data_IF_363143986966
#
_entry.id   IF_363143986966
#
_cell.length_a   1.000
_cell.length_b   1.000
_cell.length_c   1.000
_cell.angle_alpha   90.00
_cell.angle_beta   90.00
_cell.angle_gamma   90.00
#
_symmetry.space_group_name_H-M   'P 1'
#
loop_
_entity.id
_entity.type
_entity.pdbx_description
1 polymer ?
#
# COMPACT_ATOMS: atom_id res chain seq x y z
N UNK A 1 -5.36 53.67 52.26
CA UNK A 1 -5.17 52.07 51.75
C UNK A 1 -5.53 51.41 50.88
N UNK A 2 -4.83 51.74 49.88
CA UNK A 2 -6.09 50.68 48.65
C UNK A 2 -5.03 49.33 48.09
N UNK A 3 -6.35 48.46 48.19
CA UNK A 3 -5.82 47.07 48.06
C UNK A 3 -5.90 47.04 46.38
N UNK A 4 -4.60 46.69 46.15
CA UNK A 4 -4.29 46.12 44.41
C UNK A 4 -4.86 44.57 44.71
N UNK A 5 -5.49 43.95 43.97
CA UNK A 5 -6.26 42.29 43.55
C UNK A 5 -5.42 42.32 42.57
N UNK A 6 -4.54 41.24 42.27
CA UNK A 6 -3.26 40.72 41.64
C UNK A 6 -4.37 39.22 40.98
N UNK A 7 -5.11 39.68 39.82
CA UNK A 7 -5.29 38.41 39.50
C UNK A 7 -4.87 37.61 38.46
N UNK A 8 -4.21 36.83 38.49
CA UNK A 8 -3.34 35.90 37.99
C UNK A 8 -4.26 35.01 37.12
N UNK A 9 -3.60 35.47 35.59
CA UNK A 9 -4.91 34.85 34.39
C UNK A 9 -3.77 33.26 34.11
N UNK A 10 -4.34 32.16 34.72
CA UNK A 10 -3.58 31.37 34.33
C UNK A 10 -4.22 30.59 32.41
N UNK A 11 -3.06 31.48 31.63
CA UNK A 11 -3.24 30.86 30.62
C UNK A 11 -3.22 29.50 29.90
N UNK A 12 -3.98 28.63 29.91
CA UNK A 12 -4.10 27.38 29.61
C UNK A 12 -3.91 27.03 28.14
N UNK A 13 -2.69 26.84 28.09
CA UNK A 13 -1.97 27.23 26.23
C UNK A 13 -2.36 25.64 26.02
N UNK A 14 -3.23 25.17 25.64
CA UNK A 14 -3.94 24.43 25.06
C UNK A 14 -2.78 23.44 23.85
N UNK A 15 -2.29 22.58 24.50
CA UNK A 15 -0.92 22.03 22.99
C UNK A 15 -1.87 20.79 22.02
N UNK A 16 -2.41 21.78 21.18
CA UNK A 16 -2.63 21.17 20.39
C UNK A 16 -1.43 20.69 19.44
N UNK A 17 -1.44 18.96 19.63
CA UNK A 17 -0.16 18.04 19.30
C UNK A 17 -1.05 17.95 18.10
N UNK A 18 0.16 18.99 16.94
CA UNK A 18 -0.27 18.72 15.72
C UNK A 18 0.31 17.16 15.41
N UNK A 19 -0.13 16.49 15.00
CA UNK A 19 0.27 14.85 14.41
C UNK A 19 0.73 15.65 13.48
N UNK A 20 2.43 15.12 12.84
CA UNK A 20 2.29 15.80 11.56
C UNK A 20 1.74 14.09 10.64
N UNK A 21 1.40 14.71 9.40
CA UNK A 21 0.34 13.51 8.68
C UNK A 21 1.29 12.69 8.38
N UNK A 22 0.62 11.35 8.54
CA UNK A 22 1.52 9.97 7.89
C UNK A 22 1.86 10.04 6.74
N UNK A 23 2.42 10.48 5.89
CA UNK A 23 2.59 10.53 4.55
C UNK A 23 3.93 9.80 4.61
N UNK A 24 3.78 8.59 2.73
CA UNK A 24 4.59 8.17 2.19
C UNK A 24 5.01 9.20 0.87
N UNK A 25 6.09 8.94 0.26
CA UNK A 25 6.27 9.80 -0.63
C UNK A 25 6.59 8.93 -2.06
N UNK A 26 5.85 8.74 -3.24
CA UNK A 26 6.35 8.16 -4.21
C UNK A 26 7.06 9.10 -5.48
N UNK A 27 7.70 9.70 -4.84
CA UNK A 27 8.87 10.69 -5.23
C UNK A 27 9.85 10.46 -6.21
N UNK A 28 10.08 9.23 -6.77
CA UNK A 28 11.02 8.50 -7.88
C UNK A 28 10.65 8.94 -8.92
N UNK A 29 11.64 9.64 -9.59
CA UNK A 29 10.68 10.23 -10.99
C UNK A 29 10.95 9.05 -12.13
N UNK A 30 10.37 9.92 -13.21
CA UNK A 30 9.98 8.67 -14.47
C UNK A 30 11.28 8.34 -15.08
N UNK A 31 12.68 9.65 -15.16
CA UNK A 31 13.48 8.82 -15.36
C UNK A 31 14.54 7.81 -14.47
N UNK A 32 14.32 8.03 -13.26
CA UNK A 32 14.85 6.56 -12.36
C UNK A 32 14.24 5.47 -12.68
N UNK A 33 13.20 5.81 -12.55
CA UNK A 33 12.00 4.01 -13.18
C UNK A 33 12.66 3.77 -14.49
N UNK A 34 13.01 4.32 -15.48
CA UNK A 34 13.25 4.14 -17.00
C UNK A 34 14.57 3.52 -16.90
N UNK A 35 15.50 3.69 -15.69
CA UNK A 35 16.56 3.32 -15.51
C UNK A 35 16.58 1.67 -15.20
N UNK A 36 15.79 1.44 -14.94
CA UNK A 36 15.48 -0.10 -14.07
C UNK A 36 15.36 -0.97 -15.61
N UNK A 37 14.87 -0.17 -16.55
CA UNK A 37 15.01 -0.98 -17.93
C UNK A 37 13.58 -0.69 -18.47
N UNK A 38 13.43 -1.48 -19.74
CA UNK A 38 11.94 -1.13 -20.68
C UNK A 38 11.02 0.11 -20.61
N UNK A 39 12.05 1.08 -21.16
CA UNK A 39 11.74 2.36 -21.27
C UNK A 39 10.34 2.87 -22.36
N UNK A 40 10.27 1.79 -22.97
CA UNK A 40 9.09 2.19 -24.19
C UNK A 40 7.36 1.68 -23.94
N UNK A 41 7.47 1.44 -22.28
CA UNK A 41 6.19 0.73 -22.37
C UNK A 41 5.40 1.67 -20.85
N UNK A 42 6.88 2.00 -20.14
CA UNK A 42 6.54 2.36 -18.82
C UNK A 42 5.98 3.77 -18.74
N UNK A 43 5.01 4.04 -18.08
CA UNK A 43 4.55 5.50 -18.16
C UNK A 43 4.45 5.82 -15.92
N UNK A 44 3.86 7.10 -16.03
CA UNK A 44 4.16 7.73 -14.96
C UNK A 44 2.50 7.86 -15.14
N UNK A 45 1.66 7.55 -13.94
CA UNK A 45 0.44 7.80 -13.48
C UNK A 45 0.32 9.51 -13.04
N UNK A 46 -1.12 9.59 -13.09
CA UNK A 46 -1.10 10.89 -12.30
C UNK A 46 -0.94 10.65 -10.28
N UNK A 47 -0.41 11.80 -9.91
CA UNK A 47 0.02 11.60 -8.51
C UNK A 47 -0.28 12.70 -7.86
N UNK A 48 -1.30 12.66 -6.66
CA UNK A 48 -1.70 13.71 -5.43
C UNK A 48 -2.12 13.22 -4.09
N UNK A 49 -0.98 13.51 -3.89
CA UNK A 49 -0.51 12.77 -2.36
C UNK A 49 -0.19 11.36 -2.47
N UNK A 50 -1.41 10.38 -1.75
CA UNK A 50 -0.71 9.10 -1.71
C UNK A 50 -1.69 8.23 -2.84
N UNK A 51 -2.71 9.09 -3.92
CA UNK A 51 -3.71 9.00 -5.15
C UNK A 51 -2.93 8.88 -6.29
N UNK A 52 -3.18 7.96 -7.06
CA UNK A 52 -2.72 6.99 -8.38
C UNK A 52 -4.16 7.22 -9.31
N UNK A 53 -3.97 8.07 -9.99
CA UNK A 53 -4.72 8.31 -11.87
C UNK A 53 -4.53 7.87 -12.67
N UNK A 54 -4.87 7.20 -13.91
CA UNK A 54 -4.59 7.00 -15.10
C UNK A 54 -5.64 6.47 -15.68
N UNK A 55 -5.82 6.33 -17.51
CA UNK A 55 -6.63 5.99 -18.16
C UNK A 55 -6.11 4.89 -19.01
N UNK A 56 -6.66 3.84 -18.93
CA UNK A 56 -6.49 2.68 -20.42
C UNK A 56 -6.31 2.80 -21.56
N UNK A 57 -5.54 2.17 -21.86
CA UNK A 57 -5.52 2.65 -23.62
C UNK A 57 -5.32 0.99 -23.89
N UNK A 58 -5.51 1.10 -25.88
CA UNK A 58 -5.13 0.48 -26.46
C UNK A 58 -4.24 -0.30 -26.51
N UNK A 59 -3.25 0.46 -26.62
CA UNK A 59 -1.70 0.27 -26.71
C UNK A 59 -1.17 -0.72 -25.11
N UNK A 60 -0.61 -1.78 -24.90
CA UNK A 60 0.16 -2.00 -23.60
C UNK A 60 0.52 -1.16 -22.94
N UNK A 61 0.32 -1.39 -22.00
CA UNK A 61 1.19 0.04 -20.76
C UNK A 61 1.35 -0.79 -19.98
N UNK A 62 2.33 -0.41 -18.58
CA UNK A 62 2.73 -0.27 -17.04
C UNK A 62 3.21 0.82 -16.91
N UNK A 63 2.03 1.50 -15.77
CA UNK A 63 2.13 2.55 -14.87
C UNK A 63 2.54 2.29 -13.98
N UNK A 64 3.81 2.34 -13.35
CA UNK A 64 4.63 2.45 -12.03
C UNK A 64 4.84 3.56 -11.08
N UNK A 65 4.58 3.73 -9.84
CA UNK A 65 5.07 4.62 -9.04
C UNK A 65 6.16 3.68 -7.73
N UNK A 66 7.21 4.56 -7.09
CA UNK A 66 7.65 3.84 -6.43
C UNK A 66 8.19 5.15 -5.74
N UNK A 67 8.92 5.14 -4.34
CA UNK A 67 9.77 6.01 -3.46
C UNK A 67 11.05 5.95 -3.76
N UNK A 68 11.53 6.71 -3.62
CA UNK A 68 13.04 7.11 -4.19
C UNK A 68 14.07 6.05 -3.23
N UNK A 69 13.83 5.97 -1.81
CA UNK A 69 14.48 4.39 -1.30
C UNK A 69 13.95 2.91 -1.34
N UNK A 70 12.63 2.93 -1.95
CA UNK A 70 12.59 1.38 -2.55
C UNK A 70 13.17 1.63 -4.28
N UNK A 71 13.33 2.51 -4.81
CA UNK A 71 14.17 2.46 -6.21
C UNK A 71 15.72 2.18 -6.11
N UNK A 72 16.18 2.77 -5.07
CA UNK A 72 17.70 2.43 -4.84
C UNK A 72 17.50 1.10 -4.21
N UNK A 73 16.69 0.47 -3.14
CA UNK A 73 16.73 -0.87 -3.10
C UNK A 73 16.55 -1.60 -4.14
N UNK A 74 15.77 -1.57 -5.44
CA UNK A 74 15.55 -2.39 -6.51
C UNK A 74 16.79 -2.28 -7.23
N UNK A 75 17.57 -0.60 -7.09
CA UNK A 75 18.72 -1.03 -7.89
C UNK A 75 19.42 -1.69 -7.17
N UNK A 76 19.55 -1.79 -5.98
CA UNK A 76 20.48 -2.49 -4.81
C UNK A 76 20.46 -3.64 -5.17
N UNK A 77 19.25 -4.57 -5.82
CA UNK A 77 19.01 -5.66 -5.76
C UNK A 77 19.88 -7.10 -6.59
N UNK A 78 20.80 -6.30 -6.97
CA UNK A 78 22.24 -7.36 -7.95
C UNK A 78 23.46 -7.11 -7.49
N UNK A 79 23.32 -6.38 -6.19
CA UNK A 79 24.34 -5.76 -4.81
C UNK A 79 23.85 -6.75 -3.98
N UNK A 80 24.15 -7.26 -3.25
CA UNK A 80 23.95 -8.56 -2.44
C UNK A 80 24.30 -7.67 -1.10
N UNK A 81 24.92 -7.10 -1.06
CA UNK A 81 25.72 -6.46 -0.02
C UNK A 81 25.12 -5.20 0.77
N UNK A 82 24.56 -3.92 -0.92
CA UNK A 82 23.57 -2.96 -0.27
C UNK A 82 22.30 -3.31 -0.22
N UNK A 83 22.02 -4.72 -0.64
CA UNK A 83 20.25 -4.84 -0.12
C UNK A 83 20.40 -5.29 1.31
N UNK A 84 21.19 -5.93 2.05
CA UNK A 84 21.50 -5.95 3.15
C UNK A 84 21.30 -4.90 4.42
N UNK A 85 21.60 -3.36 4.06
CA UNK A 85 21.59 -2.14 4.59
C UNK A 85 20.50 -1.01 3.98
N UNK A 86 19.95 -1.40 3.01
CA UNK A 86 18.62 -0.94 2.30
C UNK A 86 17.60 -1.76 3.52
N UNK A 87 16.86 -0.64 4.46
CA UNK A 87 16.65 -0.61 5.21
C UNK A 87 14.92 -0.25 4.43
N UNK A 88 13.30 -0.72 4.41
CA UNK A 88 12.37 -0.02 3.80
C UNK A 88 12.52 1.40 4.13
N UNK A 89 11.34 2.49 3.33
CA UNK A 89 10.93 3.38 3.85
C UNK A 89 10.83 4.22 5.16
N UNK A 90 9.54 3.18 5.99
CA UNK A 90 8.69 2.93 6.87
C UNK A 90 9.48 2.08 7.90
N UNK A 91 10.10 2.24 9.05
CA UNK A 91 10.05 1.65 9.99
C UNK A 91 9.09 1.27 11.02
N UNK A 92 8.97 -0.10 11.24
CA UNK A 92 7.83 -0.40 11.83
C UNK A 92 8.10 -0.72 13.33
N UNK A 93 7.57 -0.76 14.55
CA UNK A 93 7.29 -0.85 15.94
C UNK A 93 7.35 -2.15 16.12
N UNK A 94 8.27 -2.84 17.14
CA UNK A 94 8.64 -4.61 17.08
C UNK A 94 7.42 -5.13 17.92
N UNK A 95 6.17 -4.26 18.17
CA UNK A 95 4.90 -4.85 19.00
C UNK A 95 3.68 -4.23 18.43
N UNK A 96 2.58 -4.90 18.43
CA UNK A 96 1.12 -4.15 18.25
C UNK A 96 1.08 -4.39 16.89
N UNK A 97 -0.51 -4.38 16.61
CA UNK A 97 -1.18 -4.63 15.36
C UNK A 97 -0.74 -3.26 14.54
N UNK A 98 -0.70 -3.05 13.42
CA UNK A 98 -0.23 -1.59 12.88
C UNK A 98 -1.49 -1.97 11.40
N UNK A 99 -1.91 -1.43 10.80
CA UNK A 99 -2.57 -1.64 9.20
C UNK A 99 -2.94 -0.29 8.63
N UNK A 100 -2.87 -0.52 7.34
CA UNK A 100 -2.89 0.82 6.36
C UNK A 100 -4.17 -0.19 4.82
N UNK A 101 -4.74 1.18 4.51
CA UNK A 101 -5.53 0.41 3.31
C UNK A 101 -5.53 0.86 1.98
N UNK A 102 -5.86 -0.19 1.07
CA UNK A 102 -6.09 0.29 -0.37
C UNK A 102 -7.26 0.59 -1.04
N UNK A 103 -7.74 1.88 -1.60
CA UNK A 103 -9.04 2.11 -2.19
C UNK A 103 -8.92 2.42 -3.41
N UNK A 104 -9.47 1.42 -4.27
CA UNK A 104 -9.37 0.98 -5.72
C UNK A 104 -10.22 1.24 -6.23
N UNK A 105 -10.45 1.92 -7.65
CA UNK A 105 -11.71 1.87 -8.49
C UNK A 105 -11.02 1.58 -9.61
N UNK A 106 -11.83 0.14 -9.89
CA UNK A 106 -11.23 -0.75 -11.09
C UNK A 106 -12.34 -0.19 -12.03
N UNK A 107 -12.28 -0.09 -13.29
CA UNK A 107 -13.16 -0.20 -14.53
C UNK A 107 -13.82 -1.13 -14.71
N UNK A 108 -14.97 -0.77 -15.28
CA UNK A 108 -16.13 -2.35 -16.09
C UNK A 108 -15.00 -2.18 -17.70
N UNK A 109 -15.00 -3.32 -17.98
CA UNK A 109 -14.25 -3.76 -18.50
C UNK A 109 -15.15 -4.86 -19.38
N UNK A 110 -14.22 -5.34 -20.62
CA UNK A 110 -15.30 -6.41 -21.77
C UNK A 110 -14.33 -7.53 -21.50
N UNK A 111 -15.13 -8.52 -22.01
CA UNK A 111 -14.13 -9.79 -21.85
C UNK A 111 -13.04 -9.69 -22.57
N UNK A 112 -12.72 -9.12 -23.10
CA UNK A 112 -11.10 -8.78 -23.66
C UNK A 112 -10.25 -7.72 -23.24
N UNK A 113 -9.32 -8.53 -23.62
CA UNK A 113 -7.68 -8.02 -22.89
C UNK A 113 -7.59 -8.50 -21.78
N UNK A 114 -6.73 -8.10 -20.66
CA UNK A 114 -5.98 -8.42 -20.07
C UNK A 114 -5.35 -7.06 -19.06
N UNK A 115 -5.97 -6.79 -17.57
CA UNK A 115 -5.60 -5.75 -16.61
C UNK A 115 -5.26 -6.30 -15.30
N UNK A 116 -3.93 -6.38 -14.63
CA UNK A 116 -3.64 -6.81 -13.89
C UNK A 116 -3.01 -5.01 -12.74
N UNK A 117 -3.58 -4.57 -12.45
CA UNK A 117 -3.19 -3.85 -10.77
C UNK A 117 -2.92 -4.19 -9.71
N UNK A 118 -1.69 -3.89 -9.70
CA UNK A 118 -0.86 -4.39 -8.50
C UNK A 118 -0.58 -2.96 -7.59
N UNK A 119 -1.81 -2.35 -6.39
CA UNK A 119 -1.57 -1.45 -5.74
C UNK A 119 -0.13 -1.67 -4.63
N UNK A 120 -0.16 -3.15 -4.54
CA UNK A 120 0.92 -3.26 -3.69
C UNK A 120 1.91 -4.49 -4.05
N UNK A 121 2.92 -4.46 -4.94
CA UNK A 121 3.81 -4.73 -4.03
C UNK A 121 4.58 -4.30 -2.96
N UNK A 122 3.69 -3.78 -2.34
CA UNK A 122 4.13 -3.52 -0.54
C UNK A 122 5.01 -4.54 -0.08
N UNK A 123 5.57 -4.16 0.46
CA UNK A 123 6.64 -5.50 1.53
C UNK A 123 7.54 -4.87 1.98
N UNK A 124 8.75 -5.81 2.50
CA UNK A 124 9.29 -5.40 3.66
C UNK A 124 10.41 -6.22 3.63
N UNK A 125 11.73 -5.87 4.76
CA UNK A 125 12.03 -7.03 5.40
C UNK A 125 12.12 -7.35 6.69
N UNK A 126 12.34 -8.49 6.78
CA UNK A 126 11.80 -9.18 8.30
C UNK A 126 13.32 -8.65 8.88
N UNK A 127 13.32 -9.09 10.45
CA UNK A 127 14.22 -8.99 11.42
C UNK A 127 15.44 -10.08 10.75
N UNK A 128 15.26 -11.38 10.59
CA UNK A 128 15.96 -12.20 10.28
C UNK A 128 16.53 -11.70 8.61
N UNK A 129 16.30 -10.85 7.91
CA UNK A 129 17.28 -9.64 7.01
C UNK A 129 16.42 -10.69 5.40
N UNK A 130 15.39 -11.35 5.52
CA UNK A 130 15.00 -11.63 4.26
C UNK A 130 13.66 -11.12 3.88
N UNK A 131 13.76 -10.91 2.70
CA UNK A 131 12.29 -10.02 1.94
C UNK A 131 10.73 -10.56 2.25
N UNK A 132 10.34 -9.75 2.07
CA UNK A 132 8.58 -10.23 1.93
C UNK A 132 7.72 -9.19 1.38
N UNK A 133 6.58 -9.48 0.42
CA UNK A 133 6.34 -8.79 -0.43
C UNK A 133 4.47 -9.27 -0.20
N UNK A 134 3.35 -8.15 -0.17
CA UNK A 134 2.22 -8.29 -0.19
C UNK A 134 2.09 -8.21 -1.15
N UNK A 135 1.04 -9.36 -1.86
CA UNK A 135 0.22 -9.23 -3.34
C UNK A 135 -1.04 -8.78 -2.84
N UNK A 136 -1.27 -7.56 -3.75
CA UNK A 136 -2.65 -7.38 -3.56
C UNK A 136 -3.18 -6.91 -5.46
N UNK A 137 -3.75 -7.30 -6.05
CA UNK A 137 -4.12 -7.39 -7.49
C UNK A 137 -5.09 -7.48 -7.96
N UNK A 138 -5.38 -6.59 -8.52
CA UNK A 138 -7.12 -6.52 -9.24
C UNK A 138 -6.60 -7.41 -10.09
N UNK A 139 -7.37 -8.58 -11.14
CA UNK A 139 -6.97 -9.07 -12.15
C UNK A 139 -7.99 -9.60 -13.06
N UNK A 140 -7.94 -8.67 -14.14
CA UNK A 140 -9.34 -9.10 -15.05
C UNK A 140 -8.71 -9.53 -16.36
N UNK A 141 -9.60 -10.66 -16.95
CA UNK A 141 -9.13 -11.02 -18.04
C UNK A 141 -10.37 -11.71 -18.66
N UNK A 142 -9.92 -13.26 -19.65
CA UNK A 142 -11.32 -13.58 -20.25
C UNK A 142 -12.24 -14.38 -19.18
N UNK A 143 -11.71 -14.92 -18.53
CA UNK A 143 -11.91 -16.09 -17.59
C UNK A 143 -11.53 -15.42 -15.56
N UNK A 144 -10.83 -14.64 -15.60
CA UNK A 144 -10.99 -14.27 -14.44
C UNK A 144 -11.45 -12.65 -14.32
N UNK A 145 -11.82 -12.33 -13.04
CA UNK A 145 -12.26 -10.92 -12.18
C UNK A 145 -12.36 -10.82 -10.97
N UNK A 146 -11.09 -11.05 -10.56
CA UNK A 146 -11.17 -10.87 -8.94
C UNK A 146 -9.93 -10.28 -8.58
N UNK A 147 -10.09 -10.02 -7.21
CA UNK A 147 -8.53 -9.43 -6.18
C UNK A 147 -7.69 -10.56 -5.34
N UNK A 148 -6.58 -10.76 -6.34
CA UNK A 148 -5.82 -11.48 -5.87
C UNK A 148 -4.79 -11.39 -4.22
N UNK A 149 -5.35 -11.98 -3.69
CA UNK A 149 -3.95 -11.64 -2.30
C UNK A 149 -3.46 -12.62 -1.74
N UNK A 150 -2.00 -12.29 -1.16
CA UNK A 150 -1.24 -13.25 -1.11
C UNK A 150 -0.07 -12.68 -0.18
N UNK A 151 0.73 -13.39 0.34
CA UNK A 151 2.29 -12.89 0.92
C UNK A 151 3.11 -13.84 0.21
N UNK A 152 4.53 -13.48 0.01
CA UNK A 152 5.20 -13.99 -0.51
C UNK A 152 6.41 -13.45 -0.60
N UNK A 153 7.55 -14.81 0.01
CA UNK A 153 9.00 -14.31 0.63
C UNK A 153 9.82 -15.39 -0.06
N UNK A 154 11.15 -14.99 0.10
CA UNK A 154 12.35 -15.71 -0.15
C UNK A 154 12.81 -16.37 0.82
N UNK A 155 11.98 -16.84 2.05
CA UNK A 155 11.73 -17.49 3.80
C UNK A 155 10.92 -18.40 3.38
N UNK A 156 11.53 -20.04 3.19
CA UNK A 156 10.65 -20.87 2.94
C UNK A 156 9.83 -21.70 4.47
N UNK A 157 10.16 -20.45 5.04
CA UNK A 157 9.48 -20.97 6.12
C UNK A 157 8.21 -19.63 6.47
N UNK A 158 7.66 -19.17 5.49
CA UNK A 158 6.67 -18.05 5.40
C UNK A 158 5.25 -19.32 5.08
N UNK A 159 4.28 -18.80 5.68
CA UNK A 159 2.98 -20.09 5.63
C UNK A 159 2.42 -18.86 4.87
N UNK A 160 1.09 -19.17 4.12
CA UNK A 160 0.26 -18.04 3.36
C UNK A 160 -0.18 -19.15 2.34
N UNK A 161 -1.42 -18.38 2.72
CA UNK A 161 -3.00 -18.78 2.27
C UNK A 161 -3.72 -17.91 1.86
N UNK A 162 -3.29 -17.83 0.17
CA UNK A 162 -3.83 -16.39 0.17
C UNK A 162 -5.27 -16.69 -0.44
N UNK A 163 -5.85 -15.32 -1.01
CA UNK A 163 -7.38 -14.82 -1.11
C UNK A 163 -7.59 -14.99 -2.79
N UNK A 164 -8.98 -14.95 -3.26
CA UNK A 164 -9.21 -14.83 -4.54
C UNK A 164 -10.39 -14.15 -3.97
N UNK A 165 -10.63 -13.27 -4.45
CA UNK A 165 -11.79 -12.61 -4.04
C UNK A 165 -12.83 -11.59 -4.89
N UNK A 166 -14.08 -11.68 -5.66
CA UNK A 166 -14.77 -11.19 -6.59
C UNK A 166 -14.98 -9.40 -6.20
N UNK A 167 -14.81 -8.55 -6.77
CA UNK A 167 -15.00 -7.45 -6.56
C UNK A 167 -16.55 -7.35 -6.45
N UNK A 168 -17.19 -6.32 -5.16
CA UNK A 168 -18.34 -6.38 -5.07
C UNK A 168 -19.27 -5.05 -5.60
N UNK A 169 -20.32 -5.04 -5.38
CA UNK A 169 -20.91 -3.47 -5.91
C UNK A 169 -20.92 -2.73 -4.52
N UNK A 170 -19.86 -1.72 -4.92
CA UNK A 170 -20.13 -0.55 -3.64
C UNK A 170 -20.57 0.71 -3.88
N UNK A 171 -21.09 1.26 -2.98
CA UNK A 171 -21.87 3.05 -3.56
C UNK A 171 -21.12 3.44 -3.93
N UNK A 172 -20.13 3.69 -4.09
CA UNK A 172 -18.76 4.87 -4.50
C UNK A 172 -17.72 3.81 -5.91
N UNK A 173 -18.04 3.20 -5.47
CA UNK A 173 -17.64 2.04 -6.90
C UNK A 173 -15.91 1.83 -6.65
N UNK A 174 -15.80 1.58 -5.11
CA UNK A 174 -14.28 1.63 -4.85
C UNK A 174 -14.32 -0.03 -4.02
N UNK A 175 -13.70 -0.09 -4.25
CA UNK A 175 -13.18 -1.78 -3.51
C UNK A 175 -12.16 -1.57 -2.24
N UNK A 176 -11.72 -1.95 -0.99
CA UNK A 176 -11.54 -1.25 -0.05
C UNK A 176 -10.83 -2.54 0.68
N UNK A 177 -9.45 -2.39 0.60
CA UNK A 177 -8.39 -3.02 0.89
C UNK A 177 -7.72 -3.37 1.93
N UNK A 178 -8.14 -3.86 3.34
CA UNK A 178 -6.95 -2.99 4.47
C UNK A 178 -6.53 -4.44 4.60
N UNK A 179 -5.15 -4.38 4.77
CA UNK A 179 -3.97 -5.22 5.32
C UNK A 179 -3.58 -5.05 6.76
N UNK A 180 -3.76 -5.84 7.86
CA UNK A 180 -2.94 -5.38 8.85
C UNK A 180 -1.86 -6.45 9.26
N UNK A 181 -1.18 -6.07 10.06
CA UNK A 181 0.07 -6.78 10.50
C UNK A 181 0.01 -6.68 12.19
N UNK A 182 0.02 -7.80 12.51
CA UNK A 182 0.38 -8.38 14.37
C UNK A 182 1.66 -8.68 14.34
N UNK A 183 2.17 -7.64 14.97
CA UNK A 183 3.93 -7.86 15.08
C UNK A 183 4.06 -8.78 16.35
N UNK A 184 2.95 -9.47 17.71
CA UNK A 184 3.31 -10.11 18.48
C UNK A 184 2.82 -11.52 17.88
N UNK A 185 2.00 -11.53 16.89
CA UNK A 185 2.49 -12.88 16.28
C UNK A 185 3.00 -13.44 15.21
N UNK A 186 3.43 -12.59 14.78
CA UNK A 186 4.26 -12.43 13.14
C UNK A 186 2.86 -12.76 12.00
N UNK A 187 1.98 -12.43 12.52
CA UNK A 187 0.77 -12.72 11.40
C UNK A 187 0.45 -10.97 10.74
N UNK A 188 -0.47 -12.06 9.44
CA UNK A 188 -0.97 -10.80 8.52
C UNK A 188 -2.50 -10.72 8.27
N UNK A 189 -2.99 -10.03 8.24
CA UNK A 189 -4.69 -10.07 8.28
C UNK A 189 -5.27 -9.29 7.35
N UNK A 190 -6.36 -9.62 6.91
CA UNK A 190 -7.12 -9.37 5.53
C UNK A 190 -8.49 -8.10 6.12
N UNK A 191 -8.53 -7.39 5.68
CA UNK A 191 -10.33 -6.50 6.04
C UNK A 191 -10.54 -6.32 3.97
N UNK A 192 -11.86 -6.94 4.09
CA UNK A 192 -12.20 -6.56 2.35
C UNK A 192 -13.33 -6.07 2.19
N UNK A 193 -13.75 -4.59 1.93
CA UNK A 193 -14.81 -3.87 1.52
C UNK A 193 -15.82 -3.98 3.30
N UNK A 194 -14.91 -4.01 4.43
CA UNK A 194 -15.28 -3.84 6.08
C UNK A 194 -15.24 -5.10 6.51
N UNK A 195 -15.53 -6.28 6.00
CA UNK A 195 -15.13 -8.00 6.73
C UNK A 195 -14.12 -8.02 6.58
N UNK A 196 -13.96 -8.18 8.08
CA UNK A 196 -12.46 -9.13 8.54
C UNK A 196 -12.52 -10.74 8.03
N UNK A 197 -11.72 -10.66 7.28
CA UNK A 197 -11.48 -12.18 6.44
C UNK A 197 -10.23 -12.74 7.59
N UNK A 198 -10.10 -12.13 8.18
CA UNK A 198 -8.98 -12.95 9.40
C UNK A 198 -7.60 -12.93 8.93
N UNK A 199 -6.31 -13.57 9.90
CA UNK A 199 -5.14 -14.15 9.13
C UNK A 199 -5.07 -14.99 8.76
N UNK A 200 -4.17 -14.68 7.30
CA UNK A 200 -4.26 -15.28 5.96
C UNK A 200 -2.58 -15.69 5.56
N UNK A 201 -1.51 -15.14 6.95
CA UNK A 201 0.01 -15.20 6.63
C UNK A 201 0.35 -15.38 7.92
N UNK A 202 2.13 -15.79 8.13
CA UNK A 202 2.43 -15.80 9.47
C UNK A 202 3.93 -16.06 8.52
N UNK A 203 4.44 -15.02 9.32
CA UNK A 203 5.78 -14.84 9.03
C UNK A 203 6.95 -15.53 10.04
N UNK A 204 8.26 -15.80 9.65
CA UNK A 204 8.97 -16.66 10.21
C UNK A 204 9.74 -15.60 11.52
N UNK A 205 9.82 -14.32 11.10
CA UNK A 205 10.14 -13.48 11.79
C UNK A 205 9.39 -11.94 12.27
N UNK A 206 9.22 -10.94 12.77
CA UNK A 206 8.93 -9.71 12.86
C UNK A 206 9.35 -9.13 12.04
N UNK A 207 8.40 -8.25 11.12
CA UNK A 207 8.49 -7.40 9.93
C UNK A 207 9.50 -5.97 10.56
N UNK A 208 10.64 -5.32 9.93
CA UNK A 208 11.41 -4.68 10.47
C UNK A 208 10.73 -3.28 10.03
N UNK A 209 10.59 -3.19 8.55
CA UNK A 209 9.73 -2.50 7.73
C UNK A 209 9.09 -1.97 6.78
N UNK A 210 8.20 -1.48 6.12
CA UNK A 210 7.77 -1.46 5.36
C UNK A 210 8.22 -0.74 4.09
N UNK A 211 7.88 -1.18 2.40
CA UNK A 211 7.63 0.07 1.43
C UNK A 211 6.14 -0.09 0.61
N UNK A 212 5.92 1.30 -0.04
CA UNK A 212 4.79 1.10 -1.26
C UNK A 212 5.06 0.86 -2.54
N UNK A 213 4.78 0.35 -3.26
CA UNK A 213 4.60 0.70 -4.65
C UNK A 213 3.62 0.13 -5.40
N UNK A 214 3.74 1.23 -6.77
CA UNK A 214 2.20 0.88 -7.36
C UNK A 214 3.13 0.37 -8.86
N UNK A 215 2.30 -0.84 -9.49
CA UNK A 215 2.73 -1.25 -10.84
C UNK A 215 1.21 -1.87 -11.43
N UNK A 216 0.95 -1.31 -12.45
CA UNK A 216 -0.49 -1.55 -13.01
C UNK A 216 -0.22 -1.95 -14.53
N UNK A 217 -0.32 -2.83 -14.70
CA UNK A 217 -0.39 -3.24 -16.26
C UNK A 217 -1.64 -3.54 -17.19
N UNK A 218 -1.44 -3.28 -18.64
CA UNK A 218 -2.65 -4.52 -19.18
C UNK A 218 -2.31 -4.04 -20.46
N UNK A 219 -2.79 -4.76 -21.36
CA UNK A 219 -2.50 -5.34 -22.62
C UNK A 219 -3.70 -6.13 -23.32
N UNK A 220 -3.94 -5.46 -24.42
CA UNK A 220 -4.69 -6.45 -25.38
C UNK A 220 -6.52 -6.18 -25.41
N UNK A 221 -7.05 -4.90 -24.38
CA UNK A 221 -7.48 -4.38 -24.60
C UNK A 221 -8.19 -3.63 -25.71
N UNK A 222 -9.84 -4.14 -25.47
CA UNK A 222 -10.46 -3.81 -26.52
C UNK A 222 -11.04 -2.05 -27.02
N UNK A 223 -11.10 -1.71 -28.30
CA UNK A 223 -11.33 0.20 -28.09
C UNK A 223 -12.12 0.36 -26.95
N UNK A 224 -13.30 -0.41 -26.92
CA UNK A 224 -14.59 -0.33 -25.80
C UNK A 224 -14.14 -0.01 -24.61
N UNK A 225 -12.58 -0.11 -24.13
CA UNK A 225 -12.42 -0.86 -22.76
C UNK A 225 -11.13 0.66 -22.77
N UNK A 226 -10.77 1.33 -24.04
CA UNK A 226 -9.68 2.45 -23.78
C UNK A 226 -10.60 3.89 -23.01
N UNK A 227 -9.42 4.63 -22.52
CA UNK A 227 -10.12 5.78 -21.91
C UNK A 227 -10.86 5.54 -20.31
N UNK A 228 -11.22 4.50 -19.80
CA UNK A 228 -11.95 4.27 -18.64
C UNK A 228 -10.70 4.61 -17.60
N UNK A 229 -11.36 5.29 -16.57
CA UNK A 229 -10.62 5.94 -15.65
C UNK A 229 -10.18 4.54 -14.35
N UNK A 230 -8.96 4.85 -13.97
CA UNK A 230 -8.76 3.42 -13.11
C UNK A 230 -8.04 4.86 -12.00
N UNK A 231 -8.45 4.65 -10.33
CA UNK A 231 -7.88 5.73 -9.14
C UNK A 231 -7.57 4.25 -8.34
N UNK A 232 -6.66 5.00 -7.70
CA UNK A 232 -5.64 3.80 -7.13
C UNK A 232 -5.08 5.09 -5.21
N UNK A 233 -5.84 4.41 -4.50
CA UNK A 233 -5.38 5.62 -2.91
C UNK A 233 -4.55 4.80 -2.20
N UNK A 234 -3.91 5.23 -1.32
CA UNK A 234 -3.19 4.52 0.12
C UNK A 234 -3.21 5.16 1.20
N UNK A 235 -4.02 4.79 1.53
CA UNK A 235 -4.73 4.95 3.05
C UNK A 235 -3.84 4.62 4.08
N UNK A 236 -2.83 5.61 4.62
CA UNK A 236 -1.85 5.14 5.43
C UNK A 236 -2.50 5.68 6.96
N UNK A 237 -2.52 6.59 6.80
CA UNK A 237 -3.12 7.64 8.15
C UNK A 237 -4.48 7.51 8.61
N UNK A 238 -4.39 7.18 10.10
CA UNK A 238 -5.49 7.47 10.88
C UNK A 238 -6.50 8.24 10.41
N UNK A 239 -6.65 9.24 9.95
CA UNK A 239 -7.78 9.80 9.61
C UNK A 239 -8.35 9.37 8.37
N UNK A 240 -7.36 8.71 7.38
CA UNK A 240 -8.24 8.25 6.42
C UNK A 240 -8.45 6.82 5.98
N UNK A 241 -8.51 6.58 7.01
CA UNK A 241 -8.40 5.16 6.90
C UNK A 241 -9.90 4.93 7.84
N UNK A 242 -10.68 3.51 6.90
CA UNK A 242 -11.89 3.65 6.46
C UNK A 242 -12.18 2.10 7.12
N UNK A 243 -11.96 1.48 7.50
CA UNK A 243 -12.48 -0.24 8.30
C UNK A 243 -11.72 -0.18 9.48
N UNK A 244 -12.53 -1.21 9.97
CA UNK A 244 -12.49 -1.48 11.19
C UNK A 244 -11.38 -2.39 11.18
N UNK A 245 -10.17 -2.70 12.33
CA UNK A 245 -9.78 -3.41 12.85
C UNK A 245 -9.67 -4.26 14.40
N UNK A 246 -8.57 -5.21 14.59
CA UNK A 246 -8.63 -5.37 15.92
C UNK A 246 -8.17 -4.72 16.87
N UNK A 247 -9.04 -4.20 17.67
CA UNK A 247 -8.73 -3.62 19.16
C UNK A 247 -6.65 -3.42 19.00
N UNK A 248 -6.85 -2.22 19.45
CA UNK A 248 -5.50 -2.28 20.06
C UNK A 248 -4.85 -1.71 18.08
N UNK A 249 -5.02 -1.70 17.26
CA UNK A 249 -4.52 -1.48 15.83
C UNK A 249 -3.99 0.17 15.35
N UNK A 250 -2.96 0.35 15.43
CA UNK A 250 -2.49 1.45 15.09
C UNK A 250 -2.33 1.89 13.51
N UNK A 251 -2.65 2.88 12.66
CA UNK A 251 -1.35 3.23 11.24
C UNK A 251 0.14 3.12 11.88
N UNK A 252 0.30 3.78 10.44
CA UNK A 252 2.02 3.07 9.86
C UNK A 252 3.23 4.08 10.81
N UNK A 253 2.22 5.30 11.10
CA UNK A 253 2.92 6.00 11.67
C UNK A 253 2.71 6.01 13.21
N UNK A 254 2.18 5.09 14.14
CA UNK A 254 1.70 4.82 15.47
C UNK A 254 0.57 5.51 16.01
N UNK A 255 -0.25 5.93 15.60
CA UNK A 255 -1.46 6.89 15.28
C UNK A 255 -2.25 5.19 15.95
N UNK A 256 -2.98 5.27 16.90
CA UNK A 256 -4.37 4.72 17.18
C UNK A 256 -5.28 4.83 16.62
N UNK A 257 -5.99 3.79 15.91
CA UNK A 257 -7.32 3.80 14.66
C UNK A 257 -8.29 4.09 15.63
#
# INVERSE_FOLDING_TARGET
VKNIILATIMGFSGISSVFAECTYSFDATLTQLQSLGNTSVQKFPTIIGNKFSYKTSQQSSIYTAFSQDYLKRVLAANDSQAMLYTRGDKILPTTGIIAFEYKIKVPTLGNTGYVNIFPALSGGIMQNGKAVNFIVAYQHGPTTNNFYIQTTSNDSALISNGFNLAPEVTSDGYQKIGIYINQNSNQVGLVFNGVNKGYFATFPSKLDNLYFSLTSNYFDLAATDANKDVSIEYLLDQSKITQTYPTGTKDICGVAL
#
